data_IF_551332061195
#
_entry.id   IF_551332061195
#
_cell.length_a   1.000
_cell.length_b   1.000
_cell.length_c   1.000
_cell.angle_alpha   90.00
_cell.angle_beta   90.00
_cell.angle_gamma   90.00
#
_symmetry.space_group_name_H-M   'P 1'
#
loop_
_entity.id
_entity.type
_entity.pdbx_description
1 polymer ?
#
# COMPACT_ATOMS: atom_id res chain seq x y z
N UNK A 1 13.76 -52.01 -38.34
CA UNK A 1 12.61 -50.81 -38.39
C UNK A 1 12.49 -49.98 -37.10
N UNK A 2 12.91 -49.27 -37.28
CA UNK A 2 13.45 -47.58 -36.50
C UNK A 2 11.78 -46.66 -36.38
N UNK A 3 12.26 -47.02 -34.78
CA UNK A 3 11.04 -45.93 -34.47
C UNK A 3 11.79 -44.74 -33.43
N UNK A 4 11.81 -43.64 -34.39
CA UNK A 4 12.39 -42.72 -33.64
C UNK A 4 10.94 -41.55 -33.13
N UNK A 5 11.56 -41.77 -31.38
CA UNK A 5 10.43 -41.34 -30.89
C UNK A 5 10.74 -39.63 -30.55
N UNK A 6 9.93 -38.77 -31.62
CA UNK A 6 10.12 -37.59 -31.28
C UNK A 6 9.65 -36.53 -30.37
N UNK A 7 10.59 -36.67 -29.03
CA UNK A 7 10.26 -35.32 -28.05
C UNK A 7 10.25 -34.23 -28.36
N UNK A 8 8.90 -33.48 -28.88
CA UNK A 8 8.73 -32.04 -28.65
C UNK A 8 8.71 -31.28 -27.23
N UNK A 9 10.02 -31.09 -27.31
CA UNK A 9 10.05 -29.87 -25.50
C UNK A 9 8.98 -28.87 -26.19
N UNK A 10 8.01 -28.83 -25.01
CA UNK A 10 7.15 -27.84 -25.05
C UNK A 10 7.59 -26.77 -23.90
N UNK A 11 8.69 -25.98 -24.25
CA UNK A 11 9.33 -24.65 -23.57
C UNK A 11 7.84 -23.66 -23.87
N UNK A 12 6.82 -23.98 -23.26
CA UNK A 12 5.85 -22.91 -22.70
C UNK A 12 6.43 -22.17 -21.38
N UNK A 13 6.75 -21.08 -22.34
CA UNK A 13 6.66 -19.98 -21.34
C UNK A 13 6.28 -19.30 -20.23
N UNK A 14 6.56 -19.02 -19.39
CA UNK A 14 5.51 -18.86 -17.98
C UNK A 14 4.36 -17.88 -17.80
N UNK A 15 4.75 -17.02 -19.46
CA UNK A 15 3.71 -15.38 -19.69
C UNK A 15 2.96 -15.58 -20.56
N UNK A 16 3.43 -16.89 -21.03
CA UNK A 16 2.40 -16.83 -22.33
C UNK A 16 0.92 -17.37 -22.19
N UNK A 17 0.04 -16.46 -22.81
CA UNK A 17 -1.65 -16.99 -22.87
C UNK A 17 -2.31 -18.04 -23.78
N UNK A 18 -3.29 -18.88 -23.72
CA UNK A 18 -3.90 -19.71 -24.73
C UNK A 18 -4.31 -19.37 -25.88
N UNK A 19 -5.13 -17.85 -25.31
CA UNK A 19 -5.15 -17.03 -26.72
C UNK A 19 -3.98 -16.27 -27.26
N UNK A 20 -4.25 -16.48 -28.35
CA UNK A 20 -3.55 -15.77 -29.09
C UNK A 20 -3.25 -14.13 -30.00
N UNK A 21 -4.83 -14.20 -29.75
CA UNK A 21 -5.14 -12.32 -29.53
C UNK A 21 -5.16 -11.67 -28.84
N UNK A 22 -5.32 -10.47 -28.66
CA UNK A 22 -4.76 -9.62 -27.25
C UNK A 22 -6.70 -9.01 -27.49
N UNK A 23 -7.16 -8.94 -26.13
CA UNK A 23 -8.66 -8.68 -25.99
C UNK A 23 -8.52 -7.06 -26.48
N UNK A 24 -7.36 -6.40 -26.17
CA UNK A 24 -7.21 -4.78 -26.63
C UNK A 24 -6.21 -5.05 -26.92
N UNK A 25 -6.21 -3.90 -28.19
CA UNK A 25 -4.70 -3.22 -28.98
C UNK A 25 -4.49 -2.20 -29.69
N UNK A 26 -3.83 -1.36 -29.38
CA UNK A 26 -2.93 0.09 -30.37
C UNK A 26 -1.94 0.08 -30.42
N UNK A 27 -1.78 0.64 -31.42
CA UNK A 27 0.01 1.75 -31.85
C UNK A 27 -0.49 3.02 -31.90
N UNK A 28 -1.57 3.64 -31.33
CA UNK A 28 -1.86 4.91 -31.68
C UNK A 28 -2.16 5.59 -29.91
N UNK A 29 -0.61 5.59 -29.64
CA UNK A 29 -0.47 5.64 -27.79
C UNK A 29 -0.71 7.32 -28.13
N UNK A 30 0.01 7.95 -28.50
CA UNK A 30 0.18 8.98 -28.72
C UNK A 30 1.37 9.76 -28.00
N UNK A 31 2.10 10.53 -27.65
CA UNK A 31 3.70 10.99 -26.73
C UNK A 31 3.30 10.80 -25.40
N UNK A 32 3.67 10.06 -24.88
CA UNK A 32 4.23 10.14 -23.18
C UNK A 32 5.14 10.48 -22.65
N UNK A 33 4.52 11.59 -22.04
CA UNK A 33 5.09 12.05 -20.69
C UNK A 33 4.46 12.55 -20.00
N UNK A 34 5.38 13.53 -18.69
CA UNK A 34 4.55 13.40 -17.28
C UNK A 34 3.13 14.06 -17.41
N UNK A 35 2.72 14.07 -16.47
CA UNK A 35 0.99 14.05 -16.27
C UNK A 35 0.31 13.42 -17.14
N UNK A 36 0.64 12.31 -18.01
CA UNK A 36 -0.32 11.66 -18.99
C UNK A 36 -0.67 10.20 -18.14
N UNK A 37 -1.75 10.41 -18.46
CA UNK A 37 -3.03 9.07 -17.76
C UNK A 37 -3.28 7.92 -18.34
N UNK A 38 -2.89 6.68 -18.22
CA UNK A 38 -3.68 5.53 -19.45
C UNK A 38 -4.35 5.05 -18.36
N UNK A 39 -6.02 5.07 -18.30
CA UNK A 39 -6.53 3.98 -17.68
C UNK A 39 -7.48 2.51 -18.46
N UNK A 40 -6.82 1.53 -18.36
CA UNK A 40 -7.14 0.25 -18.66
C UNK A 40 -8.69 -0.19 -17.72
N UNK A 41 -10.02 -0.04 -17.96
CA UNK A 41 -11.16 -0.64 -17.80
C UNK A 41 -11.38 -1.93 -18.45
N UNK A 42 -12.50 -2.60 -17.69
CA UNK A 42 -12.56 -4.29 -18.42
C UNK A 42 -13.50 -5.07 -17.37
N UNK A 43 -14.28 -5.94 -17.99
CA UNK A 43 -14.84 -7.20 -17.02
C UNK A 43 -13.75 -8.77 -16.88
N UNK A 44 -13.54 -9.09 -15.63
CA UNK A 44 -12.91 -10.24 -15.51
C UNK A 44 -13.59 -11.39 -15.71
N UNK A 45 -13.29 -12.67 -16.17
CA UNK A 45 -13.90 -13.58 -16.35
C UNK A 45 -13.82 -14.33 -15.09
N UNK A 46 -15.08 -14.88 -14.96
CA UNK A 46 -15.74 -15.60 -13.89
C UNK A 46 -14.64 -16.85 -13.75
N UNK A 47 -13.85 -17.41 -14.70
CA UNK A 47 -12.71 -18.24 -14.46
C UNK A 47 -11.25 -17.77 -14.64
N UNK A 48 -10.88 -16.46 -14.57
CA UNK A 48 -9.77 -15.71 -14.66
C UNK A 48 -8.68 -16.20 -13.50
N UNK A 49 -7.83 -16.60 -14.39
CA UNK A 49 -6.55 -17.16 -13.97
C UNK A 49 -5.49 -16.37 -14.10
N UNK A 50 -5.21 -15.30 -15.08
CA UNK A 50 -4.42 -14.06 -15.23
C UNK A 50 -5.08 -13.02 -16.50
N UNK A 51 -4.67 -12.03 -15.87
CA UNK A 51 -4.45 -10.99 -17.36
C UNK A 51 -3.33 -10.53 -17.53
N UNK A 52 -2.94 -9.63 -18.49
CA UNK A 52 -1.52 -8.87 -18.61
C UNK A 52 -2.21 -7.61 -19.54
N UNK A 53 -1.77 -6.43 -19.09
CA UNK A 53 -1.37 -5.24 -19.89
C UNK A 53 -0.13 -4.37 -20.29
N UNK A 54 0.38 -4.72 -21.31
CA UNK A 54 1.42 -4.75 -21.77
C UNK A 54 1.68 -2.68 -22.31
N UNK A 55 3.35 -2.54 -22.26
CA UNK A 55 3.64 -1.63 -22.93
C UNK A 55 4.48 -1.64 -24.02
N UNK A 56 4.82 -1.83 -24.76
CA UNK A 56 5.55 -2.20 -25.59
C UNK A 56 6.10 -1.14 -26.76
N UNK A 57 7.40 -1.75 -27.32
CA UNK A 57 8.25 -1.05 -28.09
C UNK A 57 7.93 -1.61 -29.93
N UNK A 58 8.02 -1.33 -30.55
CA UNK A 58 7.51 -1.34 -32.17
C UNK A 58 9.39 -1.80 -32.97
N UNK A 59 9.46 -2.83 -31.95
CA UNK A 59 10.94 -2.92 -32.44
C UNK A 59 10.59 -4.61 -32.71
N UNK A 60 11.91 -5.65 -33.40
CA UNK A 60 11.41 -7.18 -34.04
C UNK A 60 11.43 -8.09 -32.30
N UNK A 61 11.75 -7.69 -31.42
CA UNK A 61 12.00 -8.31 -30.09
C UNK A 61 10.51 -8.21 -29.63
N UNK A 62 9.35 -7.28 -29.78
CA UNK A 62 8.84 -6.50 -29.40
C UNK A 62 8.60 -6.20 -27.37
N UNK A 63 9.77 -5.64 -27.50
CA UNK A 63 10.45 -5.35 -26.04
C UNK A 63 9.21 -5.19 -24.94
N UNK A 64 8.99 -5.36 -23.74
CA UNK A 64 7.83 -4.70 -23.29
C UNK A 64 8.80 -3.84 -22.02
N UNK A 65 8.22 -2.69 -22.16
CA UNK A 65 8.55 -1.82 -20.67
C UNK A 65 8.55 -1.75 -20.10
N UNK A 66 6.73 -1.98 -19.67
CA UNK A 66 5.83 -2.60 -18.32
C UNK A 66 4.81 -3.94 -18.88
N UNK A 67 5.59 -4.55 -17.79
CA UNK A 67 4.44 -5.45 -18.11
C UNK A 67 3.66 -5.65 -17.02
N UNK A 68 2.53 -5.89 -16.71
CA UNK A 68 1.49 -5.76 -15.54
C UNK A 68 0.52 -6.78 -15.67
N UNK A 69 1.00 -7.45 -14.82
CA UNK A 69 0.07 -9.03 -14.61
C UNK A 69 -0.59 -10.19 -13.62
N UNK A 70 -2.02 -9.40 -13.12
CA UNK A 70 -2.78 -9.66 -12.27
C UNK A 70 -2.85 -11.46 -12.54
N UNK A 71 -2.52 -12.02 -11.43
CA UNK A 71 -2.28 -13.67 -11.05
C UNK A 71 -3.80 -13.45 -9.99
N UNK A 72 -4.41 -14.12 -10.71
CA UNK A 72 -6.07 -14.15 -9.55
C UNK A 72 -6.09 -15.46 -8.24
N UNK A 73 -5.92 -16.62 -8.81
CA UNK A 73 -5.55 -17.09 -7.79
C UNK A 73 -4.87 -17.37 -6.68
N UNK A 74 -3.53 -16.53 -6.91
CA UNK A 74 -2.56 -16.19 -5.85
C UNK A 74 -2.88 -14.79 -5.43
N UNK A 75 -3.44 -13.97 -5.99
CA UNK A 75 -4.03 -12.35 -5.31
C UNK A 75 -2.67 -11.69 -5.32
N UNK A 76 -2.09 -11.60 -6.56
CA UNK A 76 -0.79 -11.01 -6.64
C UNK A 76 -0.91 -10.17 -8.31
N UNK A 77 0.03 -9.33 -8.37
CA UNK A 77 0.01 -8.84 -9.54
C UNK A 77 1.70 -8.88 -9.84
N UNK A 78 2.20 -9.29 -10.57
CA UNK A 78 3.49 -9.29 -11.37
C UNK A 78 3.80 -8.04 -12.18
N UNK A 79 4.63 -7.40 -11.94
CA UNK A 79 5.31 -6.06 -13.11
C UNK A 79 6.89 -6.22 -13.62
N UNK A 80 7.09 -6.09 -14.64
CA UNK A 80 8.35 -6.79 -15.28
C UNK A 80 8.81 -6.35 -16.16
N UNK A 81 9.77 -6.27 -17.10
CA UNK A 81 10.37 -5.93 -18.12
C UNK A 81 11.07 -7.03 -19.34
N UNK A 82 10.55 -6.96 -20.99
CA UNK A 82 11.18 -7.72 -21.26
C UNK A 82 12.14 -7.16 -22.69
N UNK A 83 13.16 -7.63 -22.12
CA UNK A 83 14.12 -7.09 -23.32
C UNK A 83 14.86 -7.90 -24.23
N UNK A 84 14.33 -8.32 -25.60
CA UNK A 84 15.22 -9.14 -26.75
C UNK A 84 14.46 -10.51 -26.23
N UNK A 85 13.61 -10.64 -25.66
CA UNK A 85 13.15 -12.10 -25.56
C UNK A 85 13.00 -12.59 -23.87
N UNK A 86 13.73 -11.75 -22.80
CA UNK A 86 14.49 -12.29 -21.70
C UNK A 86 13.85 -11.08 -20.84
N UNK A 87 12.85 -11.49 -19.98
CA UNK A 87 12.59 -11.31 -18.88
C UNK A 87 13.34 -10.78 -17.77
N UNK A 88 13.01 -9.78 -16.81
CA UNK A 88 13.89 -9.28 -15.93
C UNK A 88 13.62 -10.10 -14.42
N UNK A 89 13.75 -8.81 -13.24
CA UNK A 89 13.42 -8.89 -11.71
C UNK A 89 12.02 -8.95 -11.85
N UNK A 90 11.59 -9.51 -11.67
CA UNK A 90 10.10 -9.43 -11.00
C UNK A 90 10.03 -8.50 -10.06
N UNK A 91 8.96 -7.77 -9.81
CA UNK A 91 8.11 -7.32 -8.40
C UNK A 91 6.49 -7.43 -8.58
N UNK A 92 6.42 -8.21 -7.34
CA UNK A 92 5.68 -8.71 -7.07
C UNK A 92 4.73 -7.75 -5.64
N UNK A 93 3.63 -7.59 -5.85
CA UNK A 93 3.01 -7.04 -4.83
C UNK A 93 1.67 -8.39 -4.75
N UNK A 94 0.59 -8.21 -3.63
CA UNK A 94 -0.59 -8.42 -3.30
C UNK A 94 -1.26 -7.75 -3.59
N UNK A 95 -2.65 -8.27 -4.16
CA UNK A 95 -3.67 -7.21 -4.84
C UNK A 95 -5.04 -7.77 -3.60
N UNK A 96 -4.85 -7.54 -1.84
CA UNK A 96 -5.66 -8.45 -0.97
C UNK A 96 -6.23 -6.71 -0.08
N UNK A 97 -6.74 -6.00 -0.56
CA UNK A 97 -8.21 -5.81 -0.82
C UNK A 97 -8.40 -4.95 -1.81
N UNK A 98 -7.43 -4.93 -2.64
CA UNK A 98 -8.04 -4.00 -3.72
C UNK A 98 -8.54 -4.99 -5.03
N UNK A 99 -9.15 -5.75 -4.86
CA UNK A 99 -9.62 -7.63 -5.46
C UNK A 99 -10.24 -6.91 -6.54
N UNK A 100 -9.14 -7.51 -7.58
CA UNK A 100 -10.03 -7.94 -9.17
C UNK A 100 -10.06 -9.20 -8.62
N UNK A 101 -11.87 -9.01 -8.65
CA UNK A 101 -12.60 -10.19 -8.77
C UNK A 101 -13.29 -11.36 -10.18
N UNK A 102 -12.86 -11.93 -10.05
CA UNK A 102 -13.81 -12.92 -10.88
C UNK A 102 -15.44 -12.32 -11.44
N UNK A 103 -15.65 -12.25 -12.23
CA UNK A 103 -16.79 -11.56 -12.71
C UNK A 103 -16.91 -10.35 -12.56
N UNK A 104 -16.25 -9.38 -11.30
CA UNK A 104 -16.47 -7.98 -11.38
C UNK A 104 -15.60 -6.78 -12.67
N UNK A 105 -16.18 -6.01 -12.29
CA UNK A 105 -15.23 -4.64 -13.23
C UNK A 105 -13.80 -4.65 -12.78
N UNK A 106 -12.99 -4.16 -13.58
CA UNK A 106 -11.58 -3.51 -13.04
C UNK A 106 -11.33 -1.89 -13.60
N UNK A 107 -10.84 -1.53 -13.20
CA UNK A 107 -10.15 -0.06 -13.76
C UNK A 107 -8.21 -0.07 -12.89
N UNK A 108 -7.70 -0.19 -13.80
CA UNK A 108 -5.94 0.12 -13.91
C UNK A 108 -5.77 1.21 -14.59
N UNK A 109 -5.57 2.07 -14.20
CA UNK A 109 -4.53 3.49 -14.15
C UNK A 109 -3.02 3.41 -14.03
N UNK A 110 -2.32 4.01 -15.19
CA UNK A 110 -0.97 3.84 -15.38
C UNK A 110 -0.77 5.28 -15.39
N UNK A 111 -0.20 6.47 -14.17
CA UNK A 111 -0.06 7.66 -14.68
C UNK A 111 1.18 7.77 -14.59
N UNK A 112 1.97 8.37 -15.63
CA UNK A 112 3.60 8.95 -16.49
C UNK A 112 3.98 10.18 -15.66
N UNK A 113 5.20 9.21 -14.71
CA UNK A 113 6.38 10.40 -13.81
C UNK A 113 7.46 10.45 -14.50
N UNK A 114 8.05 11.18 -14.69
CA UNK A 114 9.57 11.28 -14.86
C UNK A 114 10.44 9.96 -14.53
N UNK A 115 10.28 9.72 -13.27
CA UNK A 115 10.93 8.70 -12.69
C UNK A 115 10.55 7.28 -12.63
N UNK A 116 8.98 7.23 -12.66
CA UNK A 116 8.20 6.11 -12.86
C UNK A 116 6.59 5.97 -13.28
N UNK A 117 6.33 4.62 -13.61
CA UNK A 117 4.78 4.47 -13.83
C UNK A 117 4.30 4.35 -12.10
N UNK A 118 3.49 5.11 -12.38
CA UNK A 118 2.39 4.92 -10.77
C UNK A 118 0.95 4.22 -11.38
N UNK A 119 1.19 2.98 -10.43
CA UNK A 119 0.06 1.96 -11.04
C UNK A 119 -0.73 2.33 -9.81
N UNK A 120 -2.37 2.22 -10.14
CA UNK A 120 -3.80 2.33 -9.34
C UNK A 120 -4.32 0.64 -10.05
N UNK A 121 -5.22 0.70 -8.68
CA UNK A 121 -6.19 -0.38 -8.99
C UNK A 121 -7.77 -0.01 -8.62
N UNK A 122 -8.42 -0.15 -9.07
CA UNK A 122 -9.91 0.44 -8.79
C UNK A 122 -10.04 1.63 -7.95
N UNK A 123 -8.35 2.77 -8.37
CA UNK A 123 -8.73 4.02 -7.99
C UNK A 123 -7.66 4.22 -6.54
N UNK A 124 -7.02 2.92 -6.34
CA UNK A 124 -6.25 2.95 -5.13
C UNK A 124 -5.15 2.77 -5.49
N UNK A 125 -3.72 3.64 -5.29
CA UNK A 125 -2.84 3.55 -5.66
C UNK A 125 -1.99 2.11 -5.35
N UNK A 126 -1.78 1.22 -5.91
CA UNK A 126 -1.29 -0.19 -5.75
C UNK A 126 0.69 -0.08 -5.78
N UNK A 127 1.04 0.47 -7.01
CA UNK A 127 2.18 0.69 -6.73
C UNK A 127 3.58 1.28 -7.76
N UNK A 128 4.58 1.69 -7.59
CA UNK A 128 5.38 2.98 -8.52
C UNK A 128 6.27 1.03 -9.31
N UNK A 129 6.71 1.27 -10.43
CA UNK A 129 7.83 0.66 -11.62
C UNK A 129 8.67 1.58 -12.29
N UNK A 130 9.78 1.69 -11.63
CA UNK A 130 11.08 2.38 -11.99
C UNK A 130 11.17 2.50 -13.68
N UNK A 131 10.89 3.52 -14.36
CA UNK A 131 11.82 3.46 -15.98
C UNK A 131 12.58 2.32 -15.95
N UNK A 132 12.54 1.11 -16.58
CA UNK A 132 13.87 0.28 -16.70
C UNK A 132 14.16 0.10 -18.50
N UNK A 133 13.45 0.54 -19.01
CA UNK A 133 13.11 1.44 -20.90
C UNK A 133 12.80 2.77 -20.89
N UNK A 134 13.45 3.07 -21.46
CA UNK A 134 12.80 4.69 -22.02
C UNK A 134 11.49 4.67 -22.17
N UNK A 135 10.87 5.98 -21.75
CA UNK A 135 9.66 6.40 -22.20
C UNK A 135 8.69 6.31 -23.75
N UNK A 136 9.56 7.23 -24.17
CA UNK A 136 9.29 7.43 -25.64
C UNK A 136 9.48 6.36 -26.79
N UNK A 137 10.23 5.15 -26.42
CA UNK A 137 10.11 3.86 -26.72
C UNK A 137 8.75 3.34 -26.96
N UNK A 138 8.08 3.52 -26.14
CA UNK A 138 6.64 2.26 -25.81
C UNK A 138 5.55 3.18 -26.75
N UNK A 139 5.40 2.78 -27.72
CA UNK A 139 4.25 3.03 -29.03
C UNK A 139 3.50 1.73 -29.47
N UNK A 140 3.18 0.71 -28.83
CA UNK A 140 1.97 -0.01 -28.22
C UNK A 140 1.36 -0.18 -27.00
N UNK A 141 -0.15 -0.81 -27.25
CA UNK A 141 -0.27 -1.20 -25.47
C UNK A 141 -1.10 -2.19 -26.20
N UNK A 142 -1.08 -3.54 -25.23
CA UNK A 142 -2.15 -4.60 -25.49
C UNK A 142 -2.67 -4.91 -24.48
N UNK A 143 -3.61 -5.51 -24.10
CA UNK A 143 -4.38 -6.49 -23.05
C UNK A 143 -4.52 -7.88 -23.41
N UNK A 144 -4.21 -8.80 -22.88
CA UNK A 144 -4.12 -10.22 -23.11
C UNK A 144 -4.45 -11.05 -21.91
N UNK A 145 -4.96 -12.14 -22.10
CA UNK A 145 -5.53 -13.12 -21.20
C UNK A 145 -7.16 -13.02 -20.71
N UNK A 146 -7.93 -13.28 -19.15
CA UNK A 146 -9.30 -13.49 -19.58
C UNK A 146 -9.63 -12.71 -18.85
N UNK A 147 -10.41 -11.51 -19.80
CA UNK A 147 -10.35 -10.68 -19.70
C UNK A 147 -11.42 -10.28 -21.21
N UNK A 148 -12.52 -9.34 -20.49
CA UNK A 148 -13.80 -8.89 -21.66
C UNK A 148 -13.71 -7.63 -21.68
N UNK A 149 -14.41 -6.81 -22.25
CA UNK A 149 -14.81 -5.26 -22.96
C UNK A 149 -14.00 -4.82 -22.02
N UNK A 150 -12.35 -4.87 -22.64
CA UNK A 150 -11.52 -4.00 -22.20
C UNK A 150 -11.80 -2.91 -23.17
N UNK A 151 -11.73 -1.67 -22.79
CA UNK A 151 -11.22 -0.04 -22.98
C UNK A 151 -10.30 0.11 -22.51
N UNK A 152 -9.69 1.23 -22.75
CA UNK A 152 -8.32 2.03 -22.43
C UNK A 152 -8.56 3.92 -22.66
N UNK A 153 -8.60 4.22 -21.42
CA UNK A 153 -9.32 6.08 -21.63
C UNK A 153 -7.10 6.59 -21.50
N UNK A 154 -7.04 7.67 -22.25
CA UNK A 154 -5.75 8.75 -22.25
C UNK A 154 -6.77 9.79 -21.97
N UNK A 155 -5.59 10.56 -20.89
CA UNK A 155 -5.99 11.58 -20.08
C UNK A 155 -4.50 12.44 -19.66
N UNK A 156 -4.87 13.49 -19.53
CA UNK A 156 -3.92 14.45 -18.95
C UNK A 156 -4.64 14.83 -17.76
N UNK A 157 -4.37 14.47 -16.47
CA UNK A 157 -4.49 14.24 -15.15
C UNK A 157 -4.03 15.50 -14.40
N UNK A 158 -4.06 15.91 -13.37
CA UNK A 158 -3.34 16.86 -12.54
C UNK A 158 -3.77 16.38 -11.47
N UNK A 159 -3.96 15.21 -10.93
CA UNK A 159 -3.98 14.57 -9.69
C UNK A 159 -4.13 12.71 -10.21
N UNK A 160 -3.34 12.34 -9.36
CA UNK A 160 -3.35 10.99 -8.80
C UNK A 160 -3.30 10.26 -7.82
N UNK A 161 -4.26 8.87 -7.32
CA UNK A 161 -5.16 8.49 -8.28
C UNK A 161 -6.37 8.83 -8.34
N UNK A 162 -7.43 8.79 -9.46
CA UNK A 162 -8.37 8.72 -9.52
C UNK A 162 -9.30 8.26 -8.86
N UNK A 163 -10.04 8.68 -7.34
CA UNK A 163 -10.43 8.36 -5.65
C UNK A 163 -11.82 8.09 -6.65
N UNK A 164 -12.43 6.45 -6.12
CA UNK A 164 -13.96 6.03 -5.94
C UNK A 164 -14.34 6.77 -4.25
N UNK A 165 -15.48 6.35 -4.56
CA UNK A 165 -16.53 7.31 -3.24
C UNK A 165 -15.81 6.22 -2.05
N UNK A 166 -15.33 4.91 -2.31
CA UNK A 166 -15.06 3.84 -0.69
C UNK A 166 -13.85 4.32 -0.25
N UNK A 167 -12.99 4.99 -1.27
CA UNK A 167 -11.51 6.29 -0.44
C UNK A 167 -11.76 7.33 0.05
N UNK A 168 -13.69 7.70 0.51
CA UNK A 168 -13.59 9.14 0.48
C UNK A 168 -12.53 9.30 1.96
N UNK A 169 -12.35 10.68 1.95
CA UNK A 169 -11.84 11.20 3.47
C UNK A 169 -13.02 11.15 4.64
N UNK A 170 -12.35 10.51 5.52
CA UNK A 170 -12.66 10.14 7.30
C UNK A 170 -12.29 11.24 8.06
N UNK A 171 -12.97 12.11 8.56
CA UNK A 171 -12.57 12.62 9.81
C UNK A 171 -11.86 11.39 10.81
N UNK A 172 -10.93 11.73 11.69
CA UNK A 172 -10.05 10.75 12.59
C UNK A 172 -10.29 11.22 14.06
N UNK A 173 -11.34 10.46 14.38
CA UNK A 173 -11.95 11.29 15.82
C UNK A 173 -10.73 11.26 17.19
N UNK A 174 -10.95 12.36 17.82
CA UNK A 174 -10.08 13.00 18.40
C UNK A 174 -10.69 12.79 20.24
N UNK A 175 -9.80 11.43 20.72
CA UNK A 175 -10.00 11.60 21.94
C UNK A 175 -9.14 12.25 23.16
N UNK A 176 -9.52 13.68 22.77
CA UNK A 176 -8.44 14.97 23.72
C UNK A 176 -9.37 15.26 24.91
N UNK A 177 -10.08 14.47 25.84
CA UNK A 177 -10.53 14.58 27.30
C UNK A 177 -9.70 15.30 28.29
N UNK A 178 -10.06 16.24 28.72
CA UNK A 178 -9.00 16.48 29.73
C UNK A 178 -9.22 16.03 31.03
N UNK A 179 -10.05 14.82 31.57
CA UNK A 179 -10.40 14.44 32.64
C UNK A 179 -8.56 13.52 32.97
N UNK A 180 -7.86 14.67 33.38
CA UNK A 180 -6.49 14.45 34.42
C UNK A 180 -5.65 13.93 32.97
N UNK A 181 -4.51 14.75 32.69
CA UNK A 181 -3.14 14.54 32.24
C UNK A 181 -2.45 13.58 32.88
N UNK A 182 -2.55 13.14 34.14
CA UNK A 182 -2.09 11.93 34.62
C UNK A 182 -2.69 10.97 35.09
N UNK A 183 -1.88 9.61 34.86
CA UNK A 183 -2.07 8.09 34.79
C UNK A 183 -1.45 7.80 36.08
N UNK A 184 -2.12 7.13 36.55
CA UNK A 184 -1.33 6.06 38.34
C UNK A 184 -0.19 4.72 37.43
N UNK A 185 0.33 4.75 37.52
CA UNK A 185 1.35 4.07 36.76
C UNK A 185 1.22 2.63 37.22
N UNK A 186 0.47 2.16 38.01
CA UNK A 186 -0.39 0.76 38.19
C UNK A 186 -1.67 0.19 37.62
N UNK A 187 -2.21 1.23 36.50
CA UNK A 187 -3.08 1.47 35.78
C UNK A 187 -2.47 0.12 34.37
N UNK A 188 -2.42 -1.24 34.50
CA UNK A 188 -2.11 -2.32 33.80
C UNK A 188 -3.41 -2.12 32.12
N UNK A 189 -2.58 -0.46 31.56
CA UNK A 189 -3.18 -0.55 30.45
C UNK A 189 -3.27 -1.37 29.58
N UNK A 190 -3.73 -2.84 29.93
CA UNK A 190 -3.41 -4.26 28.80
C UNK A 190 -3.96 -3.61 27.47
N UNK A 191 -2.77 -3.60 26.70
CA UNK A 191 -3.67 -3.99 25.19
C UNK A 191 -4.48 -4.59 24.52
N UNK A 192 -5.69 -3.83 25.12
CA UNK A 192 -7.21 -4.92 24.56
C UNK A 192 -7.52 -5.27 23.14
N UNK A 193 -6.37 -5.76 22.10
CA UNK A 193 -6.58 -6.24 21.08
C UNK A 193 -7.64 -7.20 21.03
N UNK A 194 -9.07 -6.86 20.71
CA UNK A 194 -10.09 -7.85 20.45
C UNK A 194 -10.08 -9.21 19.70
N UNK A 195 -10.69 -10.28 20.46
CA UNK A 195 -9.92 -11.81 20.00
C UNK A 195 -10.67 -11.90 18.68
N UNK A 196 -11.45 -11.16 18.36
CA UNK A 196 -12.60 -10.96 17.11
C UNK A 196 -11.49 -10.68 15.62
N UNK A 197 -10.79 -9.52 16.07
CA UNK A 197 -9.13 -8.90 15.45
C UNK A 197 -8.47 -9.74 15.02
N UNK A 198 -8.18 -10.76 15.64
CA UNK A 198 -7.41 -12.17 15.82
C UNK A 198 -7.47 -12.92 14.79
N UNK A 199 -8.68 -13.09 14.37
CA UNK A 199 -9.46 -14.09 13.50
C UNK A 199 -9.32 -14.01 12.01
N UNK A 200 -8.73 -14.60 11.27
CA UNK A 200 -8.43 -14.60 9.79
C UNK A 200 -10.04 -15.29 9.27
N UNK A 201 -10.56 -14.62 9.19
CA UNK A 201 -11.81 -14.61 8.00
C UNK A 201 -11.47 -14.78 6.50
N UNK A 202 -11.73 -16.23 5.97
CA UNK A 202 -12.09 -15.84 4.24
C UNK A 202 -12.78 -15.21 3.92
N UNK A 203 -12.21 -14.21 2.52
CA UNK A 203 -13.48 -13.44 1.95
C UNK A 203 -14.84 -14.07 1.85
N UNK A 204 -15.99 -13.88 2.21
CA UNK A 204 -16.93 -13.91 2.26
C UNK A 204 -17.51 -13.56 0.46
N UNK A 205 -17.89 -14.53 -0.36
CA UNK A 205 -18.76 -13.99 -1.45
C UNK A 205 -20.31 -13.21 -0.72
N UNK A 206 -20.59 -12.28 -1.35
CA UNK A 206 -21.48 -10.82 -0.98
C UNK A 206 -22.52 -12.47 -1.63
N UNK A 207 -23.55 -13.17 -0.90
CA UNK A 207 -24.72 -13.42 -1.07
C UNK A 207 -25.89 -12.72 -0.46
N UNK A 208 -26.18 -11.56 -0.75
CA UNK A 208 -27.73 -10.68 -0.07
C UNK A 208 -28.45 -11.60 -0.42
N UNK A 209 -28.78 -11.84 1.33
CA UNK A 209 -30.45 -12.55 1.39
C UNK A 209 -30.69 -11.64 2.60
N UNK A 210 -31.42 -10.77 2.98
CA UNK A 210 -32.37 -9.70 3.66
C UNK A 210 -32.94 -10.95 4.86
N UNK A 211 -32.09 -10.76 6.09
CA UNK A 211 -32.70 -10.35 7.43
C UNK A 211 -31.99 -10.10 8.58
N UNK A 212 -32.12 -9.27 9.56
CA UNK A 212 -31.64 -9.39 10.86
C UNK A 212 -30.44 -9.79 11.17
N UNK A 213 -29.44 -9.09 11.31
CA UNK A 213 -27.84 -9.12 12.10
C UNK A 213 -27.35 -7.46 11.50
N UNK A 214 -28.10 -6.27 12.21
CA UNK A 214 -27.74 -5.17 11.88
C UNK A 214 -26.46 -4.56 12.44
N UNK A 215 -26.22 -5.11 13.47
CA UNK A 215 -25.02 -4.76 14.91
C UNK A 215 -23.91 -5.41 14.45
N UNK A 216 -23.61 -6.60 13.80
CA UNK A 216 -22.63 -7.51 13.59
C UNK A 216 -21.88 -7.44 12.28
N UNK A 217 -22.58 -6.67 11.49
CA UNK A 217 -21.63 -6.69 9.93
C UNK A 217 -20.78 -5.13 10.17
N UNK A 218 -20.66 -4.19 10.79
CA UNK A 218 -19.36 -3.16 10.82
C UNK A 218 -17.96 -3.49 11.21
N UNK A 219 -18.20 -4.59 12.66
CA UNK A 219 -16.73 -4.59 12.66
C UNK A 219 -15.95 -5.30 11.92
N UNK A 220 -16.30 -6.22 11.53
CA UNK A 220 -15.29 -7.05 10.76
C UNK A 220 -15.21 -6.71 9.01
N UNK A 221 -15.63 -5.47 8.65
CA UNK A 221 -14.99 -5.04 7.08
C UNK A 221 -13.80 -4.09 7.85
N UNK A 222 -13.60 -4.22 8.73
CA UNK A 222 -12.41 -2.99 9.00
C UNK A 222 -12.38 -1.75 8.14
N UNK A 223 -11.42 -0.92 8.65
CA UNK A 223 -11.45 0.68 7.62
C UNK A 223 -10.88 0.17 6.06
N UNK A 224 -10.81 0.74 4.97
CA UNK A 224 -10.94 0.42 3.82
C UNK A 224 -9.62 1.72 3.44
N UNK A 225 -9.04 0.75 2.79
CA UNK A 225 -7.62 1.34 2.24
C UNK A 225 -7.42 1.68 0.56
N UNK A 226 -6.91 2.87 0.48
CA UNK A 226 -5.87 3.45 1.11
C UNK A 226 -6.95 4.40 2.14
N UNK A 227 -6.19 4.20 3.38
CA UNK A 227 -6.79 5.13 4.49
C UNK A 227 -6.85 6.40 4.04
N UNK A 228 -7.52 7.44 4.32
CA UNK A 228 -7.59 9.03 3.94
C UNK A 228 -8.03 9.73 5.31
N UNK A 229 -7.26 9.96 6.42
CA UNK A 229 -8.11 10.48 7.90
C UNK A 229 -7.55 11.68 7.69
N UNK A 230 -8.16 12.98 8.19
CA UNK A 230 -8.32 14.35 7.98
C UNK A 230 -8.36 14.30 9.60
N UNK A 231 -7.18 15.17 9.74
CA UNK A 231 -7.37 15.66 11.01
C UNK A 231 -7.53 17.27 11.12
N UNK A 232 -7.54 18.02 12.02
CA UNK A 232 -7.26 19.95 12.12
C UNK A 232 -5.52 19.69 12.00
N UNK A 233 -5.66 21.01 11.39
CA UNK A 233 -3.87 21.82 11.45
C UNK A 233 -3.65 21.52 12.72
N UNK A 234 -1.75 21.43 13.35
CA UNK A 234 -1.97 22.01 14.28
C UNK A 234 -2.63 20.64 15.75
N UNK A 235 -2.53 19.79 15.01
CA UNK A 235 -3.46 18.86 15.64
C UNK A 235 -2.58 17.89 16.31
N UNK A 236 -1.22 17.70 15.95
CA UNK A 236 -0.01 16.51 16.14
C UNK A 236 0.74 17.67 16.83
N UNK A 237 0.90 17.47 17.98
CA UNK A 237 1.64 18.49 18.69
C UNK A 237 2.20 17.79 19.85
N UNK A 238 3.32 18.04 20.77
CA UNK A 238 3.75 17.56 22.06
C UNK A 238 2.64 17.34 23.23
N UNK A 239 2.67 16.10 23.42
CA UNK A 239 1.73 15.51 24.44
C UNK A 239 0.12 14.49 23.60
N UNK A 240 0.55 14.26 22.21
CA UNK A 240 -0.31 13.57 21.73
C UNK A 240 0.15 12.71 20.92
N UNK A 241 -1.10 11.99 20.43
CA UNK A 241 -0.11 10.89 19.54
C UNK A 241 -1.34 10.21 18.72
N UNK A 242 -0.91 10.07 17.52
CA UNK A 242 -1.77 9.49 16.53
C UNK A 242 -1.99 7.48 17.04
N UNK A 243 -2.93 6.63 16.87
CA UNK A 243 -3.07 5.22 17.58
C UNK A 243 -3.88 4.80 16.68
N UNK A 244 -2.72 3.43 15.82
CA UNK A 244 -3.45 2.87 14.90
C UNK A 244 -3.37 1.50 15.02
N UNK A 245 -4.49 0.80 15.20
CA UNK A 245 -5.30 -0.53 15.21
C UNK A 245 -4.98 -1.31 14.16
N UNK A 246 -4.41 -2.49 13.59
CA UNK A 246 -4.37 -3.14 12.21
C UNK A 246 -4.26 -4.35 12.39
N UNK A 247 -3.97 -5.24 11.49
CA UNK A 247 -3.26 -6.33 11.31
C UNK A 247 -2.61 -6.70 10.39
N UNK A 248 -1.28 -6.72 9.97
CA UNK A 248 -0.23 -6.91 8.74
C UNK A 248 -1.12 -8.23 8.46
N UNK A 249 -1.15 -8.25 7.03
CA UNK A 249 -1.38 -9.35 6.01
C UNK A 249 -0.90 -10.29 6.10
N UNK A 250 -0.88 -11.94 5.44
CA UNK A 250 -0.63 -12.97 5.71
C UNK A 250 0.93 -13.14 5.36
N UNK A 251 1.17 -12.53 3.54
CA UNK A 251 2.32 -12.49 2.66
C UNK A 251 2.22 -10.34 2.44
N UNK A 252 2.48 -10.45 3.53
CA UNK A 252 3.02 -8.97 3.10
C UNK A 252 4.41 -8.16 3.03
N UNK A 253 4.43 -7.46 1.86
CA UNK A 253 6.31 -7.44 1.19
C UNK A 253 5.74 -5.76 1.86
N UNK A 254 4.73 -4.82 1.67
CA UNK A 254 4.76 -3.43 2.75
C UNK A 254 4.21 -2.93 2.92
N UNK A 255 3.84 -2.09 4.14
CA UNK A 255 2.86 -1.32 4.12
C UNK A 255 3.86 0.50 4.66
N UNK A 256 3.22 1.35 4.55
CA UNK A 256 3.55 2.75 4.93
C UNK A 256 2.30 3.51 5.61
N UNK A 257 2.45 4.67 6.45
CA UNK A 257 1.82 5.72 6.51
C UNK A 257 2.80 7.05 6.56
N UNK A 258 1.79 8.16 6.19
CA UNK A 258 2.27 9.35 5.90
C UNK A 258 1.47 9.98 6.45
N UNK A 259 2.44 11.00 7.43
CA UNK A 259 1.41 11.93 7.78
C UNK A 259 1.92 13.32 7.34
N UNK A 260 0.98 14.21 5.93
CA UNK A 260 1.38 14.93 4.92
C UNK A 260 0.42 16.13 5.20
N UNK A 261 0.37 16.83 4.12
CA UNK A 261 -0.23 18.07 3.94
C UNK A 261 -0.89 17.73 3.00
N UNK A 262 -1.98 18.02 2.99
CA UNK A 262 -3.50 17.54 1.96
C UNK A 262 -3.09 16.00 1.82
N UNK A 263 -4.14 15.89 1.01
CA UNK A 263 -4.87 14.49 0.66
C UNK A 263 -4.39 13.76 -0.71
N UNK A 264 -3.68 14.56 -1.57
CA UNK A 264 -2.86 13.74 -2.72
C UNK A 264 -1.79 12.97 -2.74
N UNK A 265 -1.59 12.25 -3.23
CA UNK A 265 -0.37 11.46 -3.71
C UNK A 265 0.39 12.04 -4.97
N UNK A 266 0.17 12.37 -5.84
CA UNK A 266 0.34 13.29 -6.58
C UNK A 266 -0.41 14.65 -6.93
N UNK A 267 0.08 15.60 -6.91
CA UNK A 267 1.78 15.75 -7.16
C UNK A 267 2.00 15.87 -5.68
N UNK A 268 3.32 15.59 -5.88
CA UNK A 268 3.62 14.66 -4.16
C UNK A 268 3.69 15.86 -2.97
N UNK A 269 3.14 15.37 -2.19
CA UNK A 269 2.30 16.04 -0.74
C UNK A 269 3.80 16.10 -0.03
N UNK A 270 3.70 17.73 0.34
CA UNK A 270 4.76 17.68 1.77
C UNK A 270 4.81 16.20 2.87
N UNK A 271 5.35 15.31 3.16
CA UNK A 271 5.35 14.16 3.99
C UNK A 271 6.21 14.68 5.14
N UNK A 272 5.46 14.87 6.28
CA UNK A 272 6.69 15.30 7.42
C UNK A 272 7.09 14.41 8.11
N UNK A 273 6.08 12.74 7.74
CA UNK A 273 6.72 11.87 8.48
C UNK A 273 6.44 10.41 7.39
N UNK A 274 7.32 9.39 6.71
CA UNK A 274 7.11 8.44 6.46
C UNK A 274 7.53 7.03 6.60
N UNK A 275 6.71 6.52 7.42
CA UNK A 275 7.02 5.16 7.71
C UNK A 275 6.60 4.01 6.95
N UNK A 276 7.43 3.17 6.87
CA UNK A 276 7.38 2.23 5.77
C UNK A 276 8.37 0.85 6.41
N UNK A 277 7.48 -0.07 7.21
CA UNK A 277 7.94 -1.33 7.08
C UNK A 277 8.14 -2.34 6.10
N UNK A 278 9.12 -2.80 5.26
CA UNK A 278 9.24 -3.53 4.59
C UNK A 278 9.63 -5.14 5.10
N UNK A 279 8.98 -5.92 4.49
CA UNK A 279 9.36 -7.46 4.91
C UNK A 279 9.87 -8.01 4.23
N UNK A 280 11.14 -8.79 4.58
CA UNK A 280 12.31 -9.67 3.43
C UNK A 280 11.60 -10.70 3.30
N UNK A 281 12.05 -11.38 2.09
CA UNK A 281 11.54 -13.09 2.40
C UNK A 281 13.06 -13.36 2.59
N UNK A 282 13.17 -14.24 3.85
CA UNK A 282 14.41 -15.17 4.04
C UNK A 282 14.35 -16.29 3.65
N UNK A 283 15.69 -16.44 2.74
CA UNK A 283 15.69 -17.94 2.28
C UNK A 283 15.52 -19.30 2.42
N UNK A 284 15.09 -19.15 3.35
CA UNK A 284 14.33 -20.44 4.65
C UNK A 284 12.95 -20.30 4.57
N UNK A 285 12.27 -19.24 3.60
CA UNK A 285 10.74 -19.48 3.06
C UNK A 285 9.92 -18.82 4.49
N UNK A 286 10.63 -18.41 5.41
CA UNK A 286 10.27 -17.61 6.57
C UNK A 286 10.02 -16.05 5.93
N UNK A 287 8.85 -15.31 6.35
CA UNK A 287 8.44 -14.21 5.78
C UNK A 287 9.11 -13.58 6.79
N UNK A 288 10.97 -12.63 6.63
CA UNK A 288 11.61 -12.08 8.16
C UNK A 288 11.25 -11.09 8.81
N UNK A 289 11.86 -10.55 9.31
CA UNK A 289 11.63 -9.07 10.17
C UNK A 289 11.20 -8.13 9.45
N UNK A 290 10.55 -7.23 9.43
CA UNK A 290 10.43 -5.97 8.77
C UNK A 290 12.02 -4.73 8.91
N UNK A 291 11.81 -4.43 8.28
CA UNK A 291 13.04 -3.17 7.96
C UNK A 291 12.50 -2.12 8.02
N UNK A 292 12.17 -1.21 8.74
CA UNK A 292 11.55 0.64 8.95
C UNK A 292 12.34 1.14 8.94
N UNK A 293 11.68 1.48 7.33
CA UNK A 293 12.10 2.68 6.53
C UNK A 293 11.54 3.80 7.29
N UNK A 294 11.65 5.13 7.51
CA UNK A 294 11.59 6.23 7.60
C UNK A 294 12.11 7.68 7.11
N UNK A 295 11.36 8.46 6.49
CA UNK A 295 11.87 9.60 5.63
C UNK A 295 11.06 10.55 6.41
N UNK A 296 10.95 12.14 5.49
CA UNK A 296 10.44 12.84 4.72
C UNK A 296 9.78 13.52 3.55
N UNK A 297 9.53 14.18 2.69
CA UNK A 297 9.36 14.98 1.55
C UNK A 297 9.13 16.11 1.46
N UNK A 298 9.97 16.60 1.66
CA UNK A 298 9.95 18.15 1.33
C UNK A 298 10.80 18.98 0.15
N UNK A 299 10.24 20.13 -0.04
CA UNK A 299 11.18 20.82 -0.99
C UNK A 299 11.45 19.95 -2.18
N UNK A 300 10.66 19.20 -3.08
CA UNK A 300 10.29 18.11 -4.04
C UNK A 300 11.05 16.89 -3.94
N UNK A 301 11.86 16.42 -2.73
CA UNK A 301 12.48 15.71 -2.63
C UNK A 301 12.20 14.57 -1.40
N UNK A 302 12.57 13.30 -1.49
CA UNK A 302 12.88 12.57 -0.41
C UNK A 302 14.30 13.23 0.40
N UNK A 303 13.87 13.04 2.13
CA UNK A 303 15.42 13.67 2.81
C UNK A 303 16.59 12.05 2.76
N UNK A 304 17.11 12.13 3.51
CA UNK A 304 17.91 10.99 3.68
C UNK A 304 17.21 9.79 4.41
N UNK A 305 17.20 8.74 4.05
CA UNK A 305 16.26 7.41 4.53
C UNK A 305 17.05 6.89 5.55
N UNK A 306 16.40 7.20 6.73
CA UNK A 306 16.88 6.13 8.09
C UNK A 306 16.04 4.84 7.95
N UNK A 307 17.23 3.88 7.85
CA UNK A 307 16.92 2.34 8.27
C UNK A 307 17.16 1.95 9.68
N UNK A 308 16.04 1.09 10.09
CA UNK A 308 15.98 0.36 11.41
C UNK A 308 15.79 -1.37 10.97
N UNK A 309 17.21 -1.94 11.41
CA UNK A 309 16.51 -3.55 11.44
C UNK A 309 16.36 -3.93 12.85
N UNK A 310 14.72 -3.30 13.17
CA UNK A 310 14.63 -3.48 14.56
C UNK A 310 13.41 -5.00 14.50
N UNK A 311 13.07 -5.68 15.64
CA UNK A 311 12.36 -6.63 16.08
C UNK A 311 11.15 -5.87 16.50
N UNK A 312 10.16 -5.38 15.32
CA UNK A 312 9.22 -4.32 15.07
C UNK A 312 7.88 -5.43 15.82
N UNK A 313 7.94 -6.33 16.11
CA UNK A 313 6.67 -7.06 16.36
C UNK A 313 5.87 -7.26 14.85
N UNK A 314 6.01 -6.79 14.31
CA UNK A 314 4.83 -6.81 12.32
C UNK A 314 5.42 -8.03 11.87
N UNK A 315 4.34 -8.87 11.97
CA UNK A 315 4.35 -10.33 11.78
C UNK A 315 3.41 -10.41 11.32
N UNK A 316 3.72 -11.50 9.87
CA UNK A 316 2.46 -12.10 8.85
C UNK A 316 0.83 -12.14 10.01
N UNK A 317 -0.25 -12.19 9.80
CA UNK A 317 -1.18 -12.34 9.85
C UNK A 317 -1.48 -11.68 11.44
N UNK A 318 -0.65 -11.31 12.15
CA UNK A 318 -0.62 -10.51 13.52
C UNK A 318 -1.17 -9.10 13.64
N UNK A 319 -2.05 -9.05 14.79
CA UNK A 319 -2.57 -7.88 14.95
C UNK A 319 -1.32 -6.91 15.66
N UNK A 320 -1.54 -5.45 15.41
CA UNK A 320 -0.70 -4.83 15.91
C UNK A 320 -1.81 -3.02 16.35
N UNK A 321 -0.83 -2.60 17.81
CA UNK A 321 -1.40 -1.34 17.96
C UNK A 321 -0.03 -0.60 18.08
N UNK A 322 -0.13 0.05 16.64
CA UNK A 322 0.95 1.11 16.57
C UNK A 322 0.26 2.87 16.99
N UNK A 323 2.13 3.06 17.45
CA UNK A 323 1.20 4.90 17.97
C UNK A 323 2.29 5.81 17.56
N UNK A 324 2.53 6.70 17.07
CA UNK A 324 2.94 7.70 16.54
C UNK A 324 3.03 8.78 17.83
N UNK A 325 3.63 9.03 18.65
CA UNK A 325 3.67 10.41 19.71
C UNK A 325 5.06 11.34 19.38
N UNK A 326 4.14 11.99 19.30
CA UNK A 326 4.64 13.47 18.85
C UNK A 326 5.74 14.18 19.98
N UNK A 327 6.79 14.25 20.16
CA UNK A 327 7.90 14.41 21.49
C UNK A 327 8.25 16.46 21.17
N UNK A 328 9.12 16.46 21.75
CA UNK A 328 9.64 17.93 21.70
C UNK A 328 10.18 17.91 20.46
N UNK A 329 11.11 17.13 20.06
CA UNK A 329 11.81 17.16 18.73
C UNK A 329 11.53 16.03 17.29
N UNK A 330 10.99 15.32 17.90
CA UNK A 330 10.94 13.90 16.91
C UNK A 330 8.94 13.01 16.96
N UNK A 331 8.85 12.53 15.99
CA UNK A 331 8.29 11.45 15.89
C UNK A 331 8.74 10.47 16.57
N UNK A 332 7.91 9.72 17.41
CA UNK A 332 8.41 8.51 18.29
C UNK A 332 7.42 7.10 17.92
N UNK A 333 8.04 6.22 17.77
CA UNK A 333 7.22 4.98 17.60
C UNK A 333 7.49 3.80 18.00
N UNK A 334 6.06 3.87 18.38
CA UNK A 334 5.43 2.50 19.27
C UNK A 334 5.01 1.32 18.64
N UNK A 335 5.24 -0.05 18.84
CA UNK A 335 4.12 -0.90 18.63
C UNK A 335 4.29 -2.17 19.58
N UNK A 336 2.76 -2.13 20.09
CA UNK A 336 2.50 -2.95 21.33
C UNK A 336 3.31 -2.53 22.26
N UNK A 337 3.28 -1.44 22.97
CA UNK A 337 4.11 -0.55 23.72
C UNK A 337 5.24 -0.66 23.80
N UNK A 338 5.58 -1.54 22.73
CA UNK A 338 7.67 -1.43 22.42
C UNK A 338 7.79 -0.05 21.51
N UNK A 339 8.50 0.65 22.40
CA UNK A 339 9.67 1.39 21.57
C UNK A 339 10.30 0.76 20.56
N UNK A 340 10.30 1.53 19.19
CA UNK A 340 10.64 1.10 18.59
C UNK A 340 11.61 1.97 17.77
N UNK A 341 11.57 2.84 17.18
CA UNK A 341 12.18 3.94 16.90
C UNK A 341 11.78 5.41 16.93
N UNK A 342 13.01 6.36 16.50
CA UNK A 342 12.52 7.91 16.73
C UNK A 342 12.85 8.39 15.37
N UNK A 343 12.32 9.67 14.94
CA UNK A 343 12.40 10.20 13.63
C UNK A 343 12.29 11.91 14.03
N UNK A 344 13.65 12.45 13.77
CA UNK A 344 13.82 13.96 14.28
C UNK A 344 12.59 14.53 13.43
N UNK A 345 12.35 15.78 14.22
CA UNK A 345 11.41 16.54 12.68
C UNK A 345 12.37 17.26 11.98
N UNK A 346 11.80 16.83 10.27
CA UNK A 346 12.59 17.38 9.36
C UNK A 346 11.64 18.67 9.00
N UNK A 347 10.41 18.20 8.78
CA UNK A 347 9.06 19.16 9.06
C UNK A 347 8.26 19.40 10.07
N UNK A 348 7.63 20.71 10.57
CA UNK A 348 7.14 20.45 11.91
C UNK A 348 5.64 20.04 11.83
N UNK A 349 5.21 18.87 12.23
CA UNK A 349 4.12 19.00 12.58
C UNK A 349 3.02 19.34 12.32
N UNK A 350 2.65 20.51 12.90
CA UNK A 350 1.96 21.93 12.68
C UNK A 350 1.01 21.43 11.24
N UNK A 351 1.78 21.11 10.20
CA UNK A 351 1.54 21.07 9.03
C UNK A 351 0.76 20.10 8.52
N UNK A 352 0.63 18.81 9.06
CA UNK A 352 -0.42 17.72 8.94
C UNK A 352 -1.42 17.97 9.17
N UNK A 353 -2.25 17.48 8.12
CA UNK A 353 -3.73 17.92 8.03
C UNK A 353 -4.42 16.26 7.55
N UNK A 354 -3.46 15.46 6.68
CA UNK A 354 -3.91 14.08 6.34
C UNK A 354 -3.31 13.15 6.55
N UNK A 355 -3.25 11.76 7.84
CA UNK A 355 -3.32 10.76 8.00
C UNK A 355 -3.05 9.70 6.58
N UNK A 356 -2.09 9.26 5.57
CA UNK A 356 -2.18 8.74 4.30
C UNK A 356 -1.98 7.24 5.00
N UNK A 357 -3.21 6.11 4.97
CA UNK A 357 -1.89 4.61 5.26
C UNK A 357 -2.79 4.05 4.01
N UNK A 358 -1.39 2.92 3.02
CA UNK A 358 -1.99 1.96 2.61
C UNK A 358 -0.67 0.95 2.52
N UNK A 359 -0.96 -0.25 2.22
CA UNK A 359 -0.79 -1.61 2.13
C UNK A 359 -0.83 -2.48 2.26
N UNK A 360 -0.14 -3.55 2.74
CA UNK A 360 -0.44 -4.65 3.25
C UNK A 360 -0.32 -5.34 4.85
N UNK A 361 -1.84 -4.24 4.66
CA UNK A 361 -2.31 -4.33 6.60
C UNK A 361 -4.42 -4.08 6.29
N UNK A 362 -4.76 -4.77 7.60
CA UNK A 362 -5.86 -4.58 7.63
C UNK A 362 -6.42 -3.28 8.77
N UNK A 363 -6.76 -2.24 8.91
CA UNK A 363 -7.50 -1.62 9.57
C UNK A 363 -8.28 -1.78 10.16
N UNK A 364 -8.50 -1.38 11.80
CA UNK A 364 -10.02 -1.25 12.30
C UNK A 364 -9.64 0.18 13.12
N UNK A 365 -9.02 1.07 13.29
CA UNK A 365 -8.92 1.82 14.11
C UNK A 365 -8.07 2.89 14.02
N UNK A 366 -7.87 4.00 13.78
CA UNK A 366 -7.32 5.28 13.57
C UNK A 366 -8.02 6.72 14.08
N UNK A 367 -7.01 6.43 15.20
CA UNK A 367 -7.18 7.51 16.43
C UNK A 367 -6.54 8.53 16.65
N UNK A 368 -7.09 10.32 17.28
CA UNK A 368 -6.18 11.11 17.70
C UNK A 368 -6.13 10.95 19.10
N UNK A 369 -5.20 10.98 20.32
CA UNK A 369 -5.26 10.74 21.51
C UNK A 369 -4.14 11.56 22.01
N UNK A 370 -4.83 11.64 23.35
CA UNK A 370 -3.71 12.27 24.66
C UNK A 370 -2.85 11.25 24.87
N UNK A 371 -1.30 11.46 24.98
CA UNK A 371 -0.50 10.92 24.97
C UNK A 371 -0.07 11.39 27.11
N UNK A 372 -0.99 11.09 27.88
CA UNK A 372 -0.84 11.37 29.47
C UNK A 372 0.51 11.35 29.99
N UNK A 373 0.80 12.20 30.72
CA UNK A 373 1.69 11.97 31.98
C UNK A 373 1.27 10.70 32.81
N UNK A 374 2.84 10.41 33.29
CA UNK A 374 2.53 9.02 34.47
C UNK A 374 2.57 10.12 35.80
N UNK A 375 1.51 9.61 36.51
CA UNK A 375 1.36 10.59 37.33
C UNK A 375 2.68 10.02 39.02
N UNK A 376 3.67 11.02 39.71
CA UNK A 376 4.54 10.89 40.35
C UNK A 376 5.93 10.63 39.78
N UNK A 377 5.87 10.65 37.93
CA UNK A 377 6.64 10.58 36.98
C UNK A 377 6.98 12.45 35.86
N UNK A 378 8.32 12.69 35.59
CA UNK A 378 7.63 13.56 34.76
C UNK A 378 8.26 12.86 33.62
N UNK A 379 7.55 11.98 32.86
CA UNK A 379 7.50 10.76 31.90
C UNK A 379 6.44 10.61 31.50
N UNK A 380 5.96 10.27 29.89
CA UNK A 380 4.54 10.19 29.57
C UNK A 380 4.20 8.49 29.08
N UNK A 381 2.91 7.95 28.83
CA UNK A 381 3.25 6.75 28.55
C UNK A 381 3.78 5.83 27.40
N UNK A 382 3.93 6.87 26.68
CA UNK A 382 4.70 6.74 25.46
C UNK A 382 6.36 7.50 25.55
N UNK A 383 6.77 7.34 25.98
CA UNK A 383 8.13 8.00 26.32
C UNK A 383 9.71 7.09 25.83
N UNK A 384 10.44 7.95 25.04
CA UNK A 384 11.54 7.05 24.75
C UNK A 384 12.54 6.71 25.69
N UNK A 385 12.98 5.14 25.97
CA UNK A 385 13.73 4.63 27.22
C UNK A 385 15.27 5.78 27.04
N UNK A 386 15.90 5.77 26.56
CA UNK A 386 16.55 6.40 26.25
C UNK A 386 16.96 7.22 27.94
N UNK A 387 18.36 6.59 28.72
CA UNK A 387 18.64 7.23 29.87
C UNK A 387 18.77 9.19 29.49
N UNK A 388 17.92 10.04 30.04
CA UNK A 388 17.76 11.47 30.27
C UNK A 388 19.27 11.69 30.90
N UNK A 389 20.23 12.56 30.16
CA UNK A 389 21.85 13.05 30.87
C UNK A 389 20.91 13.87 32.00
N UNK A 390 21.08 13.01 33.48
CA UNK A 390 21.15 13.86 34.66
C UNK A 390 21.82 14.54 34.68
N UNK A 391 21.94 15.96 34.67
CA UNK A 391 22.01 17.32 34.64
C UNK A 391 21.90 17.71 35.82
#
# INVERSE_FOLDING_TARGET
MVWISMYVQRNASFYEYSDALPKYYTDEVGELCEGVSLTFSGKISIHCERFSINFMYNNESRDVALHINPRLPQNYIVRNTKVRGVWGREEVSSALPFLLRRGDRFSIQVFITDACYMISINGNHFAEYSHRLPLNGVQILDVKGDVEDVEMKRAVVQAYPQRFNESAIRVIEAHLSTEADEVDANTEDVISIPHEWCLISAPSPKLENNSLKSHRKSIDQGLTLPYYGKILPKSLKEGRCLKIDGRVRLLPHSFYINLQQGHNIWPHPVIAFHLNPRFSQNSTGAIGKAIVCRNAWYNGSWAEEERSELDTNFSPGRTFSLVIACSANSFEVYVNRQFITEFKYHVQPDIVDTVYIQGDVKLWNVTLEVNPIIKGKHLRIYHNPLPVEEY
#
